data_IF_974597948061
#
_entry.id   IF_974597948061
#
_cell.length_a   1.000
_cell.length_b   1.000
_cell.length_c   1.000
_cell.angle_alpha   90.00
_cell.angle_beta   90.00
_cell.angle_gamma   90.00
#
_symmetry.space_group_name_H-M   'P 1'
#
loop_
_entity.id
_entity.type
_entity.pdbx_description
1 polymer ?
#
# COMPACT_ATOMS: atom_id res chain seq x y z
N UNK A 1 -3.35 20.20 -4.45
CA UNK A 1 -3.60 18.69 -4.24
C UNK A 1 -4.06 18.29 -3.10
N UNK A 2 -4.85 17.80 -2.28
CA UNK A 2 -5.14 17.54 -1.43
C UNK A 2 -4.10 16.71 -0.11
N UNK A 3 -3.94 17.00 1.16
CA UNK A 3 -2.71 16.37 1.38
C UNK A 3 -3.16 14.64 1.67
N UNK A 4 -4.32 14.39 1.49
CA UNK A 4 -4.90 12.74 1.63
C UNK A 4 -4.51 12.19 0.21
N UNK A 5 -4.52 13.08 -0.92
CA UNK A 5 -4.33 12.40 -2.32
C UNK A 5 -2.96 11.93 -2.29
N UNK A 6 -2.36 12.86 -2.04
CA UNK A 6 -0.17 12.88 -2.15
C UNK A 6 0.13 11.18 -0.98
N UNK A 7 -0.69 11.90 -0.37
CA UNK A 7 -0.60 10.18 0.80
C UNK A 7 -0.63 9.05 0.55
N UNK A 8 -1.95 9.11 -0.17
CA UNK A 8 -1.96 7.76 -0.98
C UNK A 8 -1.19 7.31 -2.18
N UNK A 9 -0.92 8.52 -3.33
CA UNK A 9 -0.26 7.96 -3.93
C UNK A 9 1.16 7.85 -3.66
N UNK A 10 1.85 8.04 -2.64
CA UNK A 10 3.18 7.71 -1.73
C UNK A 10 2.76 6.10 -1.73
N UNK A 11 1.76 6.12 -0.71
CA UNK A 11 1.47 4.37 -0.25
C UNK A 11 1.78 3.44 -1.62
N UNK A 12 1.07 3.80 -2.37
CA UNK A 12 0.93 2.88 -3.39
C UNK A 12 2.01 2.59 -4.21
N UNK A 13 3.09 3.93 -4.31
CA UNK A 13 4.20 3.63 -4.61
C UNK A 13 5.32 2.68 -3.66
N UNK A 14 5.11 3.05 -2.33
CA UNK A 14 5.64 2.17 -1.10
C UNK A 14 4.99 0.73 -1.46
N UNK A 15 4.04 0.23 -1.42
CA UNK A 15 3.22 -1.36 -1.73
C UNK A 15 3.78 -1.43 -2.96
N UNK A 16 3.78 -0.93 -4.32
CA UNK A 16 4.56 -1.67 -5.02
C UNK A 16 6.00 -1.73 -5.27
N UNK A 17 6.86 -1.33 -4.64
CA UNK A 17 8.06 -1.26 -4.28
C UNK A 17 8.27 -2.53 -3.20
N UNK A 18 7.49 -2.83 -2.30
CA UNK A 18 7.10 -4.05 -1.33
C UNK A 18 7.16 -4.61 -2.08
N UNK A 19 6.45 -5.48 -2.83
CA UNK A 19 5.95 -6.53 -3.47
C UNK A 19 6.84 -6.87 -4.60
N UNK A 20 7.72 -5.39 -5.47
CA UNK A 20 8.69 -6.36 -6.51
C UNK A 20 10.40 -6.05 -5.85
N UNK A 21 10.14 -5.67 -4.70
CA UNK A 21 12.00 -5.61 -3.94
C UNK A 21 11.75 -6.89 -2.59
N UNK A 22 10.55 -7.43 -2.52
CA UNK A 22 10.74 -8.00 -0.86
C UNK A 22 11.05 -7.57 0.26
N UNK A 23 11.37 -6.06 -0.16
CA UNK A 23 12.11 -5.13 1.07
C UNK A 23 11.36 -5.46 2.54
N UNK A 24 11.50 -5.21 3.63
CA UNK A 24 10.84 -4.93 4.67
C UNK A 24 9.93 -3.58 4.25
N UNK A 25 8.80 -3.48 5.49
CA UNK A 25 8.09 -1.97 5.52
C UNK A 25 9.24 -1.17 5.93
N UNK A 26 9.41 -1.06 7.22
CA UNK A 26 10.23 -0.05 7.52
C UNK A 26 12.19 0.18 6.87
N UNK A 27 12.28 -0.87 6.46
CA UNK A 27 13.84 -0.21 5.40
C UNK A 27 13.00 0.76 4.15
N UNK A 28 11.79 0.43 3.49
CA UNK A 28 10.94 0.99 2.45
C UNK A 28 10.48 2.64 2.92
N UNK A 29 10.15 2.49 4.34
CA UNK A 29 9.89 3.96 4.81
C UNK A 29 10.50 4.85 5.24
N UNK A 30 12.04 3.69 5.55
CA UNK A 30 13.21 5.11 5.71
C UNK A 30 13.99 5.10 4.03
N UNK A 31 14.13 4.38 3.40
CA UNK A 31 14.91 4.87 2.44
C UNK A 31 13.67 5.26 0.87
N UNK A 32 12.59 5.62 1.43
CA UNK A 32 11.75 6.37 -0.11
C UNK A 32 11.99 7.74 0.45
N UNK A 33 12.34 8.73 -0.66
CA UNK A 33 12.74 10.11 -0.59
C UNK A 33 11.56 10.97 -0.73
N UNK A 34 10.57 10.46 -1.26
CA UNK A 34 9.64 11.38 -1.86
C UNK A 34 8.67 11.30 -0.24
N UNK A 35 8.69 10.62 0.62
CA UNK A 35 8.24 10.49 1.86
C UNK A 35 8.84 10.97 2.69
N UNK A 36 9.97 11.18 2.41
CA UNK A 36 10.76 12.05 3.58
C UNK A 36 11.04 13.31 3.12
N UNK A 37 10.87 14.10 1.90
CA UNK A 37 10.23 15.30 1.32
C UNK A 37 8.73 15.37 1.45
N UNK A 38 7.94 14.67 1.81
CA UNK A 38 6.65 15.32 2.30
C UNK A 38 6.52 16.10 3.46
N UNK A 39 5.19 16.85 3.52
CA UNK A 39 5.10 17.06 4.94
C UNK A 39 4.48 16.10 5.60
N UNK A 40 4.96 16.65 7.34
CA UNK A 40 4.59 15.90 8.07
C UNK A 40 3.13 15.03 8.03
N UNK A 41 2.05 15.61 7.87
CA UNK A 41 0.78 14.91 8.05
C UNK A 41 0.78 13.89 6.88
N UNK A 42 1.13 14.62 5.40
CA UNK A 42 1.51 13.32 4.36
C UNK A 42 2.07 12.43 4.41
N UNK A 43 3.23 12.95 5.12
CA UNK A 43 4.28 11.58 5.57
C UNK A 43 3.64 10.59 6.55
N UNK A 44 2.97 10.91 7.91
CA UNK A 44 2.25 10.18 8.26
C UNK A 44 0.97 9.40 7.86
N UNK A 45 0.30 9.75 7.16
CA UNK A 45 -0.63 8.90 6.32
C UNK A 45 -0.27 8.08 5.55
N UNK A 46 1.03 8.24 4.68
CA UNK A 46 1.06 7.56 3.87
C UNK A 46 2.07 6.22 4.12
N UNK A 47 2.69 6.49 5.57
CA UNK A 47 3.13 5.27 6.35
C UNK A 47 2.18 4.57 6.38
N UNK A 48 0.89 5.12 7.80
CA UNK A 48 -0.16 4.30 8.34
C UNK A 48 -0.71 3.46 7.11
N UNK A 49 -1.04 4.01 6.39
CA UNK A 49 -1.89 3.48 5.09
C UNK A 49 -0.73 2.43 4.37
N UNK A 50 0.45 2.30 4.23
CA UNK A 50 1.31 1.52 3.68
C UNK A 50 1.58 0.11 4.61
N UNK A 51 1.77 0.89 5.84
CA UNK A 51 2.54 -0.15 6.81
C UNK A 51 0.80 -0.70 7.03
N UNK A 52 0.30 -0.10 7.39
CA UNK A 52 -1.00 -0.63 8.05
C UNK A 52 -1.47 -1.98 7.03
N UNK A 53 -1.16 -1.60 5.57
CA UNK A 53 -1.77 -2.41 4.47
C UNK A 53 -0.31 -3.92 4.55
N UNK A 54 0.76 -3.90 4.62
CA UNK A 54 1.19 -4.80 4.60
C UNK A 54 1.17 -5.62 5.82
N UNK A 55 1.10 -5.00 7.46
CA UNK A 55 0.77 -5.70 8.74
C UNK A 55 -0.54 -6.76 8.27
N UNK A 56 -1.74 -6.19 7.28
CA UNK A 56 -2.80 -7.04 7.63
C UNK A 56 -3.14 -7.31 5.89
N UNK A 57 -1.82 -7.83 5.40
CA UNK A 57 -2.32 -8.25 3.95
C UNK A 57 -2.92 -9.71 4.02
N UNK A 58 -2.59 -10.69 4.64
CA UNK A 58 -3.22 -12.00 5.30
C UNK A 58 -4.98 -11.70 5.25
N UNK A 59 -4.99 -10.70 6.22
CA UNK A 59 -6.79 -10.76 6.08
C UNK A 59 -7.28 -10.08 5.09
N UNK A 60 -6.54 -9.15 4.76
CA UNK A 60 -6.90 -8.57 3.06
C UNK A 60 -6.94 -9.33 1.87
N UNK A 61 -6.32 -10.22 2.12
CA UNK A 61 -5.97 -11.28 0.22
C UNK A 61 -7.50 -11.69 1.05
N UNK A 62 -7.77 -12.26 2.29
CA UNK A 62 -8.58 -13.26 2.46
C UNK A 62 -9.74 -13.06 2.03
N UNK A 63 -10.19 -11.60 2.73
CA UNK A 63 -11.89 -10.65 1.94
C UNK A 63 -11.58 -10.34 0.26
N UNK A 64 -10.32 -10.41 -0.39
CA UNK A 64 -10.46 -10.08 -1.71
C UNK A 64 -11.26 -11.71 -2.35
N UNK A 65 -10.20 -12.81 -1.86
CA UNK A 65 -10.68 -14.32 -2.71
C UNK A 65 -11.79 -14.70 -1.87
N UNK A 66 -12.45 -14.04 -1.01
CA UNK A 66 -14.10 -14.28 -0.60
C UNK A 66 -14.65 -13.81 -1.81
N UNK A 67 -14.36 -12.58 -2.39
CA UNK A 67 -15.17 -12.28 -3.25
C UNK A 67 -14.88 -12.03 -4.95
N UNK A 68 -14.01 -12.89 -5.09
CA UNK A 68 -13.61 -13.07 -6.20
C UNK A 68 -13.73 -14.44 -6.89
N UNK A 69 -14.89 -14.36 -7.50
CA UNK A 69 -14.77 -15.48 -8.42
C UNK A 69 -13.84 -16.06 -9.70
N UNK A 70 -13.37 -17.10 -9.03
CA UNK A 70 -12.36 -17.46 -9.85
C UNK A 70 -10.80 -17.04 -9.77
N UNK A 71 -11.02 -15.90 -9.47
CA UNK A 71 -9.68 -14.88 -9.89
C UNK A 71 -8.68 -15.37 -8.79
N UNK A 72 -7.43 -15.90 -8.90
CA UNK A 72 -6.21 -15.70 -7.91
C UNK A 72 -5.12 -14.21 -7.96
N UNK A 73 -5.53 -13.85 -6.94
CA UNK A 73 -4.72 -12.77 -6.73
C UNK A 73 -3.52 -12.28 -7.33
N UNK A 74 -2.90 -13.72 -7.20
CA UNK A 74 -1.33 -13.74 -8.30
C UNK A 74 -1.75 -12.81 -9.24
N UNK A 75 -2.17 -13.45 -10.24
CA UNK A 75 -2.83 -12.94 -11.29
C UNK A 75 -3.22 -11.28 -12.01
N UNK A 76 -3.69 -10.42 -10.83
CA UNK A 76 -3.66 -9.07 -11.17
C UNK A 76 -2.61 -8.82 -11.07
N UNK A 77 -2.76 -7.50 -12.12
CA UNK A 77 -1.50 -6.79 -12.29
C UNK A 77 -1.33 -5.78 -10.89
N UNK A 78 0.18 -6.17 -10.35
CA UNK A 78 0.93 -5.13 -9.10
C UNK A 78 0.00 -3.87 -8.74
N UNK A 79 0.36 -3.30 -9.55
CA UNK A 79 -0.76 -1.71 -9.15
C UNK A 79 -2.03 -1.78 -9.05
N UNK A 80 -2.94 -2.93 -9.60
CA UNK A 80 -4.37 -2.82 -9.17
C UNK A 80 -4.64 -3.75 -8.02
N UNK A 81 -3.67 -4.59 -7.47
CA UNK A 81 -3.95 -5.83 -6.63
C UNK A 81 -3.27 -4.72 -5.33
N UNK A 82 -2.77 -3.79 -5.31
CA UNK A 82 -2.22 -2.68 -4.10
C UNK A 82 -3.14 -1.83 -4.21
N UNK A 83 -3.94 -1.05 -4.97
CA UNK A 83 -5.36 -0.33 -4.71
C UNK A 83 -6.25 -0.82 -4.01
N UNK A 84 -6.09 -2.25 -4.49
CA UNK A 84 -7.60 -2.81 -3.45
C UNK A 84 -7.27 -3.13 -2.53
N UNK A 85 -6.09 -3.94 -2.17
CA UNK A 85 -5.49 -3.70 -0.62
C UNK A 85 -5.57 -2.43 0.12
N UNK A 86 -4.71 -1.19 -0.36
CA UNK A 86 -4.96 0.15 0.22
C UNK A 86 -6.47 -0.04 0.73
N UNK A 87 -7.65 0.26 -0.39
CA UNK A 87 -8.40 0.81 -0.32
C UNK A 87 -9.64 0.06 0.91
N UNK A 88 -8.87 -1.52 1.07
CA UNK A 88 -9.88 -2.07 1.96
C UNK A 88 -9.17 -1.88 3.19
N UNK A 89 -7.70 -1.18 3.61
CA UNK A 89 -7.09 -1.28 4.35
C UNK A 89 -7.66 0.42 5.22
N UNK A 90 -7.66 1.09 4.61
CA UNK A 90 -8.09 2.18 4.49
C UNK A 90 -9.33 3.31 5.09
N UNK A 91 -10.59 2.06 4.49
CA UNK A 91 -11.41 2.34 4.57
C UNK A 91 -12.42 1.89 6.09
#
# INVERSE_FOLDING_TARGET
>A
MGARRKARELALQMLYQHDVSGNPPDTIITTFEDLQKSKPNTREFATRVFKGTVDNLQKIDAMIVQQADNWRIERMAVVDRNIIRMSIYEF
#
